data_IF_152478422964
#
_entry.id   IF_152478422964
#
_cell.length_a   1.000
_cell.length_b   1.000
_cell.length_c   1.000
_cell.angle_alpha   90.00
_cell.angle_beta   90.00
_cell.angle_gamma   90.00
#
_symmetry.space_group_name_H-M   'P 1'
#
loop_
_entity.id
_entity.type
_entity.pdbx_description
1 polymer ?
#
# COMPACT_ATOMS: atom_id res chain seq x y z
N UNK A 1 42.02 22.02 17.47
CA UNK A 1 42.47 21.36 16.77
C UNK A 1 42.41 21.04 15.72
N UNK A 2 43.23 20.68 14.67
CA UNK A 2 42.64 20.32 13.18
C UNK A 2 43.24 19.13 12.74
N UNK A 3 42.03 18.28 12.24
CA UNK A 3 42.63 17.31 11.68
C UNK A 3 42.21 16.93 10.46
N UNK A 4 42.28 17.28 9.27
CA UNK A 4 42.66 16.50 8.40
C UNK A 4 42.85 15.77 7.78
N UNK A 5 43.10 15.02 6.43
CA UNK A 5 42.89 13.76 5.44
C UNK A 5 41.29 13.09 5.39
N UNK A 6 41.46 12.68 3.96
CA UNK A 6 41.61 12.78 2.70
C UNK A 6 40.59 12.42 1.59
N UNK A 7 40.76 13.01 0.40
CA UNK A 7 40.05 12.95 -0.59
C UNK A 7 40.40 11.93 -1.74
N UNK A 8 39.21 10.88 -2.25
CA UNK A 8 40.02 10.39 -3.44
C UNK A 8 38.92 10.47 -4.70
N UNK A 9 39.74 10.84 -5.32
CA UNK A 9 38.87 10.74 -6.73
C UNK A 9 39.41 9.97 -7.71
N UNK A 10 38.16 9.15 -8.11
CA UNK A 10 38.15 8.57 -9.33
C UNK A 10 37.55 8.83 -10.67
N UNK A 11 38.74 9.24 -11.94
CA UNK A 11 38.51 10.29 -13.08
C UNK A 11 38.20 8.37 -14.07
N UNK A 12 37.11 8.18 -14.62
CA UNK A 12 37.28 7.00 -15.33
C UNK A 12 36.65 7.71 -16.83
N UNK A 13 37.50 7.28 -18.04
CA UNK A 13 37.58 7.93 -19.03
C UNK A 13 35.95 7.83 -20.26
N UNK A 14 36.22 8.63 -21.54
CA UNK A 14 35.16 8.62 -22.07
C UNK A 14 35.70 7.63 -23.52
N UNK A 15 34.81 7.30 -24.29
CA UNK A 15 34.80 6.78 -25.47
C UNK A 15 33.54 6.58 -25.84
N UNK A 16 33.10 7.34 -27.30
CA UNK A 16 33.53 7.39 -28.59
C UNK A 16 32.46 6.32 -29.26
N UNK A 17 31.39 6.78 -30.00
CA UNK A 17 31.44 7.28 -31.04
C UNK A 17 31.54 5.95 -32.27
N UNK A 18 30.53 5.42 -32.57
CA UNK A 18 29.48 6.26 -34.19
C UNK A 18 28.51 5.16 -34.67
N UNK A 19 27.87 4.63 -35.51
CA UNK A 19 26.71 5.00 -35.88
C UNK A 19 25.83 4.01 -36.28
N UNK A 20 24.59 4.08 -37.43
CA UNK A 20 23.96 3.24 -37.65
C UNK A 20 23.89 2.30 -38.88
N UNK A 21 23.51 0.93 -39.10
CA UNK A 21 23.93 0.43 -39.96
C UNK A 21 22.28 -0.47 -40.33
N UNK A 22 21.57 0.02 -41.29
CA UNK A 22 20.50 -0.59 -41.93
C UNK A 22 21.22 -1.69 -42.57
N UNK A 23 20.86 -2.61 -42.67
CA UNK A 23 20.17 -3.71 -44.07
C UNK A 23 19.19 -4.71 -43.50
N UNK A 24 18.33 -5.06 -44.98
CA UNK A 24 17.16 -5.40 -45.36
C UNK A 24 17.32 -6.86 -45.54
N UNK A 25 17.13 -8.17 -45.37
CA UNK A 25 16.71 -8.95 -46.38
C UNK A 25 16.16 -10.41 -46.01
N UNK A 26 14.81 -10.42 -46.26
CA UNK A 26 14.45 -11.81 -46.65
C UNK A 26 15.16 -13.09 -47.38
N UNK A 27 15.23 -14.35 -46.44
CA UNK A 27 15.34 -15.29 -47.23
C UNK A 27 14.41 -16.27 -46.87
N UNK A 28 13.30 -16.51 -47.94
CA UNK A 28 12.60 -17.58 -48.07
C UNK A 28 13.44 -18.87 -48.32
N UNK A 29 13.20 -20.20 -47.81
CA UNK A 29 13.26 -21.70 -48.44
C UNK A 29 14.80 -22.27 -47.90
N UNK A 30 14.56 -22.68 -47.18
CA UNK A 30 14.90 -24.19 -47.31
C UNK A 30 14.51 -25.31 -46.23
N UNK A 31 13.44 -26.03 -46.21
CA UNK A 31 12.89 -26.61 -44.85
C UNK A 31 13.37 -28.27 -45.24
N UNK A 32 14.42 -28.23 -45.22
CA UNK A 32 15.45 -29.75 -45.04
C UNK A 32 14.66 -30.39 -43.81
N UNK A 33 14.00 -31.43 -44.09
CA UNK A 33 13.68 -32.48 -43.46
C UNK A 33 14.02 -33.48 -42.46
N UNK A 34 14.79 -32.90 -41.38
CA UNK A 34 15.51 -33.08 -40.25
C UNK A 34 14.71 -34.37 -39.28
N UNK A 35 15.55 -35.66 -39.21
CA UNK A 35 15.23 -36.92 -38.55
C UNK A 35 14.79 -36.42 -37.61
N UNK A 36 13.35 -37.40 -37.56
CA UNK A 36 12.60 -37.44 -35.73
C UNK A 36 13.48 -37.80 -34.62
N UNK A 37 14.46 -37.17 -34.29
CA UNK A 37 14.78 -37.06 -32.99
C UNK A 37 13.93 -37.90 -32.15
N UNK A 38 14.15 -39.17 -31.53
CA UNK A 38 13.63 -40.16 -30.66
C UNK A 38 12.80 -39.30 -29.48
N UNK A 39 11.50 -38.63 -29.57
CA UNK A 39 11.11 -38.12 -28.06
C UNK A 39 11.08 -38.62 -26.60
N UNK A 40 12.48 -38.72 -26.23
CA UNK A 40 12.77 -38.57 -24.92
C UNK A 40 11.48 -37.89 -24.04
N UNK A 41 10.99 -39.08 -23.57
CA UNK A 41 9.52 -38.12 -22.63
C UNK A 41 10.69 -37.79 -21.43
N UNK A 42 10.42 -35.96 -21.77
CA UNK A 42 11.03 -35.47 -20.61
C UNK A 42 9.93 -35.68 -19.09
N UNK A 43 10.80 -35.98 -18.15
CA UNK A 43 9.76 -36.82 -17.00
C UNK A 43 8.85 -35.34 -16.80
N UNK A 44 8.00 -35.76 -16.54
CA UNK A 44 6.45 -34.95 -16.33
C UNK A 44 6.57 -34.39 -15.04
N UNK A 45 7.25 -32.98 -14.65
CA UNK A 45 7.48 -32.26 -13.77
C UNK A 45 6.02 -32.23 -12.91
N UNK A 46 5.76 -33.00 -12.06
CA UNK A 46 4.37 -32.51 -11.46
C UNK A 46 4.31 -30.77 -10.91
N UNK A 47 3.58 -30.05 -11.57
CA UNK A 47 3.97 -29.07 -11.09
C UNK A 47 3.63 -28.94 -9.61
N UNK A 48 4.52 -27.90 -8.62
CA UNK A 48 4.29 -27.86 -7.61
C UNK A 48 3.01 -27.23 -7.01
N UNK A 49 2.34 -27.55 -6.11
CA UNK A 49 1.02 -27.18 -5.62
C UNK A 49 1.73 -25.48 -5.00
N UNK A 50 1.00 -25.16 -5.74
CA UNK A 50 0.76 -23.28 -5.50
C UNK A 50 0.74 -22.58 -3.76
N UNK A 51 1.38 -22.31 -3.06
CA UNK A 51 0.84 -22.03 -2.09
C UNK A 51 -0.66 -21.09 -1.42
N UNK A 52 -0.98 -20.83 -2.63
CA UNK A 52 -2.51 -19.97 -2.29
C UNK A 52 -3.48 -21.44 -2.62
N UNK A 53 -3.07 -22.41 -3.14
CA UNK A 53 -4.04 -24.02 -2.35
C UNK A 53 -4.00 -24.05 -1.00
N UNK A 54 -5.21 -24.13 -0.59
CA UNK A 54 -5.54 -24.62 0.89
C UNK A 54 -6.54 -25.91 1.18
N UNK A 55 -5.81 -26.80 1.92
CA UNK A 55 -6.99 -27.95 2.26
C UNK A 55 -8.31 -27.65 2.60
N UNK A 56 -9.48 -27.94 2.18
CA UNK A 56 -10.75 -27.81 2.62
C UNK A 56 -10.49 -27.95 4.59
N UNK A 57 -9.81 -29.05 4.93
CA UNK A 57 -9.35 -28.85 6.84
C UNK A 57 -8.35 -27.67 7.30
N UNK A 58 -7.95 -27.07 6.40
CA UNK A 58 -6.86 -25.89 6.12
C UNK A 58 -7.65 -25.18 7.64
N UNK A 59 -6.43 -24.74 8.61
CA UNK A 59 -7.01 -23.56 9.34
C UNK A 59 -6.34 -22.48 9.29
N UNK A 60 -6.01 -21.33 10.11
CA UNK A 60 -6.14 -19.86 9.97
C UNK A 60 -4.05 -19.92 10.35
N UNK A 61 -3.77 -21.21 10.93
CA UNK A 61 -2.27 -20.97 10.83
C UNK A 61 -1.07 -21.74 9.41
N UNK A 62 -2.60 -22.27 8.56
CA UNK A 62 -2.03 -22.74 7.53
C UNK A 62 -2.43 -21.69 5.98
N UNK A 63 -3.09 -20.75 6.86
CA UNK A 63 -3.12 -19.57 5.93
C UNK A 63 -1.97 -18.38 6.14
N UNK A 64 -1.55 -18.44 7.22
CA UNK A 64 -0.64 -17.57 7.74
C UNK A 64 0.91 -17.95 6.94
N UNK A 65 0.66 -19.57 7.10
CA UNK A 65 1.95 -19.91 6.59
C UNK A 65 2.30 -19.53 5.05
N UNK A 66 0.72 -19.90 4.13
CA UNK A 66 0.52 -19.55 2.74
C UNK A 66 0.80 -18.03 2.91
N UNK A 67 0.53 -17.22 3.32
CA UNK A 67 0.81 -15.87 2.96
C UNK A 67 2.36 -15.32 3.58
N UNK A 68 3.13 -16.58 4.67
CA UNK A 68 5.04 -15.96 4.49
C UNK A 68 5.45 -16.72 3.30
N UNK A 69 4.82 -17.99 2.50
CA UNK A 69 5.11 -18.56 1.51
C UNK A 69 5.39 -17.16 0.04
N UNK A 70 4.02 -17.07 0.33
CA UNK A 70 3.95 -15.99 -0.66
C UNK A 70 4.79 -14.82 -0.66
N UNK A 71 5.20 -14.11 -0.06
CA UNK A 71 5.98 -12.93 0.48
C UNK A 71 7.35 -13.23 0.20
N UNK A 72 7.90 -14.47 1.02
CA UNK A 72 8.80 -15.27 0.54
C UNK A 72 9.20 -15.38 -1.03
N UNK A 73 7.90 -15.85 -1.74
CA UNK A 73 8.55 -15.67 -2.61
C UNK A 73 8.28 -14.65 -3.72
N UNK A 74 8.17 -13.11 -3.34
CA UNK A 74 7.47 -12.06 -3.87
C UNK A 74 6.32 -12.61 -4.98
N UNK A 75 5.35 -13.64 -4.66
CA UNK A 75 4.16 -13.79 -5.01
C UNK A 75 3.33 -13.55 -4.45
N UNK A 76 3.21 -11.99 -3.81
CA UNK A 76 1.90 -10.96 -3.18
C UNK A 76 1.04 -10.80 -3.60
N UNK A 77 1.31 -10.12 -5.15
CA UNK A 77 0.32 -9.93 -5.68
C UNK A 77 -1.48 -10.72 -6.02
N UNK A 78 -2.36 -10.00 -6.25
CA UNK A 78 -3.44 -10.68 -7.16
C UNK A 78 -4.33 -10.09 -7.39
N UNK A 79 -5.15 -10.24 -8.38
CA UNK A 79 -5.97 -9.44 -9.41
C UNK A 79 -7.64 -10.05 -8.69
N UNK A 80 -7.76 -10.72 -7.89
CA UNK A 80 -9.06 -11.46 -7.60
C UNK A 80 -10.08 -10.25 -7.09
N UNK A 81 -9.50 -9.64 -6.41
CA UNK A 81 -10.12 -8.47 -5.68
C UNK A 81 -10.84 -8.95 -4.55
N UNK A 82 -10.91 -9.83 -3.80
CA UNK A 82 -11.29 -11.02 -2.98
C UNK A 82 -10.16 -11.17 -2.25
N UNK A 83 -10.53 -11.84 -0.71
CA UNK A 83 -9.59 -12.33 -0.02
C UNK A 83 -9.39 -13.48 0.18
N UNK A 84 -11.03 -14.56 -0.34
CA UNK A 84 -10.92 -15.95 0.07
C UNK A 84 -11.73 -16.62 -1.14
N UNK A 85 -11.29 -17.56 -1.26
CA UNK A 85 -12.33 -18.56 -1.69
C UNK A 85 -12.48 -19.74 -1.80
N UNK A 86 -13.62 -20.54 -2.35
CA UNK A 86 -13.86 -21.90 -1.37
C UNK A 86 -14.80 -22.43 -0.32
N UNK A 87 -14.62 -23.60 0.04
CA UNK A 87 -15.22 -23.96 1.20
C UNK A 87 -16.62 -25.32 1.87
N UNK A 88 -16.86 -25.45 2.50
CA UNK A 88 -17.51 -26.86 3.00
C UNK A 88 -17.03 -28.03 2.66
N UNK A 89 -16.88 -28.61 1.31
CA UNK A 89 -16.43 -29.68 0.78
C UNK A 89 -15.27 -28.89 -0.30
N UNK A 90 -14.78 -27.89 -1.13
CA UNK A 90 -13.82 -27.77 -1.91
C UNK A 90 -12.74 -27.05 -0.78
N UNK A 91 -11.32 -26.96 -1.35
CA UNK A 91 -10.37 -26.27 -0.98
C UNK A 91 -10.57 -25.20 -0.95
N UNK A 92 -10.18 -24.53 -0.40
CA UNK A 92 -9.92 -22.85 -0.24
C UNK A 92 -8.86 -22.39 -0.79
N UNK A 93 -8.47 -21.10 -1.68
CA UNK A 93 -7.88 -20.66 -2.29
C UNK A 93 -7.17 -18.98 -1.43
N UNK A 94 -6.41 -18.74 -1.24
CA UNK A 94 -5.91 -17.08 -0.47
C UNK A 94 -5.85 -16.15 -2.03
N UNK A 95 -7.12 -15.69 -2.49
CA UNK A 95 -7.03 -14.68 -3.29
C UNK A 95 -6.77 -13.55 -2.82
N UNK A 96 -6.03 -13.21 -1.97
CA UNK A 96 -6.00 -11.33 -1.35
C UNK A 96 -4.67 -11.29 -1.79
N UNK A 97 -4.73 -10.19 -2.39
CA UNK A 97 -3.52 -9.45 -2.72
C UNK A 97 -2.60 -9.10 -1.34
N UNK A 98 -1.50 -8.92 -1.35
CA UNK A 98 -1.03 -9.22 0.07
C UNK A 98 0.19 -8.16 0.72
N UNK A 99 -0.20 -7.85 1.74
CA UNK A 99 1.07 -6.75 2.14
C UNK A 99 1.15 -6.65 3.52
N UNK A 100 2.20 -6.78 4.27
CA UNK A 100 2.63 -6.75 5.75
C UNK A 100 3.04 -5.71 6.11
N UNK A 101 2.93 -5.32 7.34
CA UNK A 101 3.99 -4.56 7.69
C UNK A 101 4.90 -4.60 8.73
N UNK A 102 5.20 -5.69 8.67
CA UNK A 102 6.51 -6.29 9.17
C UNK A 102 6.77 -7.48 8.45
N UNK A 103 8.22 -7.38 8.29
CA UNK A 103 8.96 -8.63 7.99
C UNK A 103 10.19 -9.25 8.90
N UNK A 104 10.09 -10.90 9.42
CA UNK A 104 9.65 -11.87 8.65
C UNK A 104 7.50 -11.51 9.42
N UNK A 105 6.80 -11.97 8.91
CA UNK A 105 5.55 -12.11 9.15
C UNK A 105 5.65 -13.27 9.89
N UNK A 106 4.73 -13.11 11.24
CA UNK A 106 4.66 -13.66 12.51
C UNK A 106 4.16 -15.08 12.24
N UNK A 107 4.15 -15.65 13.11
CA UNK A 107 3.40 -17.02 13.12
C UNK A 107 1.60 -16.88 13.80
N UNK A 108 0.49 -17.13 13.57
CA UNK A 108 -0.79 -17.78 13.89
C UNK A 108 -0.70 -18.11 15.28
N UNK A 109 -1.29 -17.44 16.37
CA UNK A 109 -0.43 -17.60 18.02
C UNK A 109 -1.91 -19.47 18.00
N UNK A 110 -1.26 -20.09 19.06
CA UNK A 110 -2.09 -21.09 19.26
C UNK A 110 -3.02 -21.02 20.20
N UNK A 111 -2.66 -19.92 20.96
CA UNK A 111 -3.93 -19.20 22.13
C UNK A 111 -4.20 -18.37 22.44
N UNK A 112 -5.44 -17.21 22.59
CA UNK A 112 -5.60 -15.86 22.43
C UNK A 112 -6.48 -15.38 23.89
N UNK A 113 -6.87 -16.37 24.38
CA UNK A 113 -7.85 -16.66 25.71
C UNK A 113 -7.73 -15.31 26.37
N UNK A 114 -6.39 -15.83 27.35
CA UNK A 114 -6.25 -14.41 28.36
C UNK A 114 -5.72 -13.21 27.91
N UNK A 115 -5.39 -12.99 26.69
CA UNK A 115 -5.29 -11.80 26.23
C UNK A 115 -7.11 -11.08 25.39
N UNK A 116 -8.30 -11.55 25.51
CA UNK A 116 -9.52 -11.23 24.94
C UNK A 116 -10.14 -11.33 26.23
N UNK A 117 -9.83 -11.50 27.71
CA UNK A 117 -10.67 -11.69 29.05
C UNK A 117 -11.00 -10.60 29.33
N UNK A 118 -10.40 -9.16 29.26
CA UNK A 118 -10.73 -8.13 29.45
C UNK A 118 -11.47 -7.18 28.14
N UNK A 119 -12.85 -6.86 28.15
CA UNK A 119 -13.53 -6.19 26.63
C UNK A 119 -12.83 -4.64 27.44
N UNK A 120 -12.86 -4.40 27.88
CA UNK A 120 -11.94 -3.03 27.61
C UNK A 120 -10.67 -2.56 27.35
N UNK A 121 -9.90 -3.32 27.33
CA UNK A 121 -8.70 -3.62 26.09
C UNK A 121 -8.80 -3.42 24.99
N UNK A 122 -8.21 -2.17 24.32
CA UNK A 122 -8.27 -1.82 22.97
C UNK A 122 -7.34 -2.92 21.93
N UNK A 123 -7.32 -2.51 20.68
CA UNK A 123 -6.31 -3.47 19.71
C UNK A 123 -5.60 -2.42 19.26
N UNK A 124 -4.66 -2.83 19.17
CA UNK A 124 -3.51 -2.06 18.17
C UNK A 124 -3.20 -2.74 17.11
N UNK A 125 -2.99 -1.88 15.87
CA UNK A 125 -3.84 -2.98 14.54
C UNK A 125 -2.20 -1.96 13.30
N UNK A 126 -1.28 -3.29 13.24
CA UNK A 126 -0.69 -2.68 11.71
C UNK A 126 -0.80 -3.05 10.63
N UNK A 127 -0.96 -2.03 10.10
CA UNK A 127 -0.97 -2.22 8.36
C UNK A 127 0.28 -1.51 7.43
N UNK A 128 0.02 -1.71 6.42
CA UNK A 128 0.93 -1.15 5.83
C UNK A 128 1.62 0.20 5.20
N UNK A 129 0.45 0.99 6.07
CA UNK A 129 0.24 2.61 5.57
C UNK A 129 0.43 3.29 6.85
N UNK A 130 -0.10 2.52 7.82
CA UNK A 130 0.03 3.67 9.65
C UNK A 130 -0.63 2.45 10.75
N UNK A 131 -0.27 2.73 12.05
CA UNK A 131 -0.61 2.05 12.96
C UNK A 131 -1.95 2.76 13.45
N UNK A 132 -2.92 1.42 13.88
CA UNK A 132 -4.11 2.23 14.25
C UNK A 132 -4.84 1.73 15.85
N UNK A 133 -4.45 2.68 16.54
CA UNK A 133 -4.24 2.71 18.52
C UNK A 133 -3.60 2.84 18.65
N UNK A 134 -3.79 3.23 20.11
CA UNK A 134 -2.14 3.88 21.28
C UNK A 134 -2.16 2.68 22.70
N UNK A 135 -2.98 1.93 22.90
CA UNK A 135 -2.89 1.02 23.73
C UNK A 135 -3.20 -0.48 23.36
N UNK A 136 -2.08 -1.53 23.77
CA UNK A 136 -2.53 -2.76 23.23
C UNK A 136 -2.36 -3.60 24.27
N UNK A 137 -3.92 -4.60 25.02
CA UNK A 137 -3.93 -6.01 25.47
C UNK A 137 -3.52 -6.90 24.42
N UNK A 138 -4.06 -6.20 22.90
CA UNK A 138 -3.77 -7.11 21.34
C UNK A 138 -3.47 -6.45 20.54
N UNK A 139 -2.02 -6.39 20.12
CA UNK A 139 -1.10 -6.07 18.72
C UNK A 139 -1.75 -7.13 17.89
N UNK A 140 -2.08 -6.58 16.51
CA UNK A 140 -1.97 -6.80 15.48
C UNK A 140 -1.07 -6.47 13.94
N UNK A 141 -1.01 -7.46 13.21
CA UNK A 141 -0.02 -7.13 12.02
C UNK A 141 -1.36 -7.71 10.77
N UNK A 142 -1.57 -6.71 10.32
CA UNK A 142 -2.60 -6.58 8.93
C UNK A 142 -1.81 -7.40 7.71
N UNK A 143 -2.26 -8.35 7.31
CA UNK A 143 -1.77 -9.40 5.99
C UNK A 143 -2.21 -9.26 4.60
N UNK A 144 -3.29 -8.08 4.29
CA UNK A 144 -3.57 -8.11 3.10
C UNK A 144 -3.66 -6.83 3.23
N UNK A 145 -2.93 -6.21 1.43
CA UNK A 145 -3.38 -4.79 0.64
C UNK A 145 -4.85 -4.14 1.08
N UNK A 146 -4.31 -3.10 2.06
CA UNK A 146 -6.07 -2.55 2.44
C UNK A 146 -5.60 -0.94 1.41
N UNK A 147 -6.75 0.29 1.15
CA UNK A 147 -6.49 1.23 0.55
C UNK A 147 -6.00 1.79 2.25
N UNK A 148 -5.52 2.54 2.44
CA UNK A 148 -5.16 3.81 3.19
C UNK A 148 -6.37 4.19 3.81
N UNK A 149 -6.61 4.00 5.31
CA UNK A 149 -7.72 3.83 6.33
C UNK A 149 -8.13 5.40 6.25
N UNK A 150 -8.98 5.28 6.10
CA UNK A 150 -10.21 6.62 6.53
C UNK A 150 -9.76 7.23 7.41
N UNK A 151 -10.04 8.50 8.16
CA UNK A 151 -10.42 8.80 9.23
C UNK A 151 -11.43 7.69 10.19
N UNK A 152 -11.32 7.21 11.29
CA UNK A 152 -11.75 6.21 12.07
C UNK A 152 -11.27 5.28 13.04
N UNK A 153 -12.04 4.59 14.14
CA UNK A 153 -11.32 2.84 14.36
C UNK A 153 -11.30 2.29 13.59
N UNK A 154 -10.48 0.96 14.33
CA UNK A 154 -11.15 -0.18 13.17
C UNK A 154 -12.32 -0.91 14.32
N UNK A 155 -13.11 -1.75 14.01
CA UNK A 155 -13.54 -2.81 14.51
C UNK A 155 -12.88 -4.07 14.27
N UNK A 156 -12.66 -5.14 15.58
CA UNK A 156 -11.51 -6.09 15.27
C UNK A 156 -12.43 -7.40 15.64
N UNK A 157 -12.63 -8.26 14.74
CA UNK A 157 -12.80 -9.51 14.99
C UNK A 157 -12.17 -10.74 15.37
N UNK A 158 -12.00 -11.26 16.38
CA UNK A 158 -10.88 -12.28 16.72
C UNK A 158 -12.06 -13.78 17.23
N UNK A 159 -11.42 -14.59 16.14
CA UNK A 159 -12.04 -15.96 16.02
C UNK A 159 -11.17 -16.88 17.22
N UNK A 160 -11.69 -16.95 18.20
CA UNK A 160 -11.11 -17.98 19.30
C UNK A 160 -11.31 -19.52 19.39
N UNK A 161 -11.10 -20.41 20.08
CA UNK A 161 -12.15 -21.67 20.60
C UNK A 161 -13.39 -21.56 21.32
N UNK A 162 -13.05 -20.58 22.16
CA UNK A 162 -14.63 -19.82 22.77
C UNK A 162 -15.55 -19.45 21.81
N UNK A 163 -15.54 -19.12 20.63
CA UNK A 163 -16.12 -18.19 19.87
C UNK A 163 -15.38 -16.97 19.18
N UNK A 164 -16.18 -15.98 19.15
CA UNK A 164 -16.04 -14.69 18.68
C UNK A 164 -15.91 -13.88 19.41
N UNK A 165 -14.93 -12.62 19.48
CA UNK A 165 -15.03 -11.60 20.40
C UNK A 165 -14.58 -10.56 19.06
N UNK A 166 -15.27 -9.33 19.86
CA UNK A 166 -14.98 -7.95 19.25
C UNK A 166 -13.79 -7.33 20.05
N UNK A 167 -13.16 -6.13 19.24
CA UNK A 167 -12.28 -5.15 19.67
C UNK A 167 -12.33 -3.72 19.11
N UNK A 168 -12.24 -2.50 19.49
CA UNK A 168 -12.26 -1.84 18.86
C UNK A 168 -10.44 -0.74 19.16
N UNK A 169 -10.45 0.22 18.08
CA UNK A 169 -8.41 0.27 18.40
C UNK A 169 -8.90 1.66 19.44
N UNK A 170 -10.00 2.44 19.29
CA UNK A 170 -9.86 3.67 19.98
C UNK A 170 -10.31 3.26 21.57
N UNK A 171 -11.23 2.65 21.68
CA UNK A 171 -12.36 2.70 22.98
C UNK A 171 -12.32 0.93 23.25
N UNK A 172 -12.89 0.85 24.47
CA UNK A 172 -13.28 -0.56 25.25
C UNK A 172 -14.59 -1.01 24.77
N UNK A 173 -15.05 -2.32 24.11
CA UNK A 173 -16.37 -2.52 23.79
C UNK A 173 -17.47 -2.83 25.07
N UNK A 174 -18.52 -2.48 25.22
CA UNK A 174 -19.67 -2.80 26.09
C UNK A 174 -19.74 -4.79 26.16
N UNK A 175 -19.33 -5.11 27.54
CA UNK A 175 -19.09 -6.29 27.64
C UNK A 175 -20.42 -7.14 26.67
N UNK A 176 -21.34 -6.82 26.84
CA UNK A 176 -22.59 -7.22 25.97
C UNK A 176 -22.84 -7.85 24.52
N UNK A 177 -21.52 -7.18 24.18
CA UNK A 177 -21.32 -7.13 22.36
C UNK A 177 -19.14 -7.79 22.41
N UNK A 178 -18.83 -7.90 23.19
CA UNK A 178 -17.29 -8.06 23.38
C UNK A 178 -17.03 -9.47 23.16
N UNK A 179 -17.82 -10.36 23.11
CA UNK A 179 -17.65 -11.76 23.47
C UNK A 179 -17.20 -12.46 24.71
N UNK A 180 -17.35 -13.85 24.42
CA UNK A 180 -17.21 -14.84 23.43
C UNK A 180 -18.85 -15.01 23.45
N UNK A 181 -19.29 -15.21 21.88
CA UNK A 181 -20.54 -15.82 21.10
C UNK A 181 -20.26 -16.44 20.11
N UNK A 182 -20.93 -17.24 19.67
CA UNK A 182 -21.11 -18.14 18.71
C UNK A 182 -20.78 -17.44 17.02
N UNK A 183 -19.96 -17.84 16.28
CA UNK A 183 -19.41 -17.10 15.57
C UNK A 183 -20.83 -16.73 14.24
N UNK A 184 -21.63 -17.46 14.36
CA UNK A 184 -23.27 -17.60 13.84
C UNK A 184 -23.88 -16.43 13.98
N UNK A 185 -23.65 -16.14 15.36
CA UNK A 185 -24.49 -14.89 15.89
C UNK A 185 -23.49 -13.29 15.49
N UNK A 186 -22.33 -13.08 15.34
CA UNK A 186 -21.67 -12.08 14.51
C UNK A 186 -22.30 -11.03 14.16
N UNK A 187 -23.05 -11.24 13.24
CA UNK A 187 -24.27 -10.33 12.74
C UNK A 187 -25.25 -9.39 13.33
N UNK A 188 -25.39 -10.30 15.09
CA UNK A 188 -25.95 -9.21 16.02
C UNK A 188 -25.27 -8.20 16.44
N UNK A 189 -24.14 -8.60 17.04
CA UNK A 189 -23.16 -7.45 17.57
C UNK A 189 -22.08 -6.60 16.52
N UNK A 190 -21.32 -7.59 15.58
CA UNK A 190 -20.70 -6.93 14.50
C UNK A 190 -21.53 -4.91 13.95
N UNK A 191 -22.38 -5.27 14.02
CA UNK A 191 -22.77 -3.57 12.93
C UNK A 191 -23.26 -2.42 14.12
N UNK A 192 -22.57 -2.58 15.87
CA UNK A 192 -22.51 -1.98 16.52
C UNK A 192 -21.09 -1.69 16.81
N UNK A 193 -20.48 -2.52 16.81
CA UNK A 193 -18.76 -2.21 16.93
C UNK A 193 -18.20 -1.52 16.02
N UNK A 194 -18.89 -1.94 14.69
CA UNK A 194 -18.11 -1.46 13.23
C UNK A 194 -18.86 -0.12 12.83
N UNK A 195 -19.70 0.66 14.11
CA UNK A 195 -20.34 1.86 13.62
C UNK A 195 -19.62 3.32 13.53
N UNK A 196 -18.80 3.78 12.71
CA UNK A 196 -18.09 4.60 12.04
C UNK A 196 -16.71 4.31 12.21
N UNK A 197 -16.44 2.99 12.12
CA UNK A 197 -15.47 2.11 11.88
C UNK A 197 -14.98 2.37 10.46
N UNK A 198 -13.59 2.46 10.07
CA UNK A 198 -12.53 2.68 8.96
C UNK A 198 -12.78 1.10 8.13
N UNK A 199 -12.39 0.56 8.90
CA UNK A 199 -11.96 -1.11 8.26
C UNK A 199 -12.74 -2.12 9.51
N UNK A 200 -13.03 -3.31 9.05
CA UNK A 200 -13.04 -4.86 9.88
C UNK A 200 -11.88 -5.18 9.38
N UNK A 201 -11.53 -5.54 11.08
CA UNK A 201 -9.99 -6.74 10.89
C UNK A 201 -11.07 -7.87 11.35
N UNK A 202 -10.33 -9.35 10.63
CA UNK A 202 -10.44 -10.10 11.04
C UNK A 202 -9.60 -10.57 11.32
N UNK A 203 -9.27 -11.73 12.73
CA UNK A 203 -7.84 -12.39 12.66
C UNK A 203 -8.49 -13.97 13.72
N UNK A 204 -7.69 -14.88 14.09
CA UNK A 204 -7.55 -16.20 14.57
C UNK A 204 -6.71 -16.43 15.62
N UNK A 205 -6.81 -17.53 15.93
CA UNK A 205 -6.14 -18.66 16.79
C UNK A 205 -5.60 -19.40 15.79
N UNK A 206 -4.65 -19.93 15.89
CA UNK A 206 -4.31 -20.60 14.84
C UNK A 206 -4.49 -21.87 14.62
N UNK A 207 -5.61 -22.71 15.23
CA UNK A 207 -6.09 -23.82 15.03
C UNK A 207 -7.67 -23.55 14.88
N UNK A 208 -8.15 -22.41 14.40
CA UNK A 208 -9.24 -22.28 14.08
C UNK A 208 -9.72 -22.38 12.48
N UNK A 209 -10.73 -23.45 12.16
CA UNK A 209 -10.79 -24.08 10.81
C UNK A 209 -11.14 -22.31 9.79
N UNK A 210 -10.79 -22.89 8.41
CA UNK A 210 -11.05 -21.55 7.35
C UNK A 210 -12.45 -21.24 7.25
N UNK A 211 -13.15 -22.76 7.06
CA UNK A 211 -14.94 -22.62 7.33
C UNK A 211 -15.40 -21.49 8.51
N UNK A 212 -14.62 -21.63 9.51
CA UNK A 212 -15.33 -20.89 10.55
C UNK A 212 -14.56 -19.25 10.50
N UNK A 213 -13.58 -19.07 10.19
CA UNK A 213 -12.86 -18.04 9.33
C UNK A 213 -13.84 -17.59 7.79
N UNK A 214 -14.36 -18.25 6.97
CA UNK A 214 -15.10 -18.06 6.25
C UNK A 214 -16.41 -17.39 6.89
N UNK A 215 -17.31 -18.27 7.47
CA UNK A 215 -18.52 -17.91 7.88
C UNK A 215 -18.30 -16.52 8.70
N UNK A 216 -17.53 -16.26 9.12
CA UNK A 216 -17.19 -14.34 9.88
C UNK A 216 -16.88 -13.71 9.03
N UNK A 217 -15.90 -13.91 7.66
CA UNK A 217 -15.79 -12.91 6.66
C UNK A 217 -17.38 -12.64 6.24
N UNK A 218 -18.26 -13.64 5.95
CA UNK A 218 -19.60 -13.23 5.09
C UNK A 218 -20.19 -13.06 5.96
N UNK A 219 -20.25 -12.53 7.13
CA UNK A 219 -20.48 -11.72 7.94
C UNK A 219 -20.56 -10.28 8.52
N UNK A 220 -18.91 -10.25 7.41
CA UNK A 220 -18.83 -8.50 7.60
C UNK A 220 -19.48 -7.61 6.32
N UNK A 221 -20.25 -6.69 6.39
CA UNK A 221 -20.88 -6.09 5.57
C UNK A 221 -20.09 -5.56 4.24
N UNK A 222 -20.35 -6.44 3.01
CA UNK A 222 -19.58 -6.25 1.90
C UNK A 222 -19.04 -4.69 1.56
N UNK A 223 -19.84 -3.33 2.07
CA UNK A 223 -19.10 -2.01 1.71
C UNK A 223 -18.19 -1.49 2.94
N UNK A 224 -17.83 -2.80 3.96
CA UNK A 224 -16.93 -2.91 4.72
C UNK A 224 -14.90 -3.50 4.35
N UNK A 225 -14.23 -2.12 4.11
CA UNK A 225 -12.91 -2.61 4.09
C UNK A 225 -12.41 -3.63 4.91
N UNK A 226 -12.21 -4.56 4.66
CA UNK A 226 -11.58 -5.77 5.30
C UNK A 226 -10.11 -6.23 5.51
N UNK A 227 -9.43 -6.08 6.57
CA UNK A 227 -7.81 -6.47 6.51
C UNK A 227 -8.16 -8.04 8.03
N UNK A 228 -7.06 -9.05 7.00
CA UNK A 228 -6.96 -10.12 7.59
C UNK A 228 -5.65 -9.90 8.05
N UNK A 229 -5.64 -10.14 9.72
CA UNK A 229 -4.96 -9.72 10.06
C UNK A 229 -3.99 -10.82 11.20
N UNK A 230 -3.03 -11.22 11.97
CA UNK A 230 -2.31 -11.87 12.62
C UNK A 230 -1.57 -11.28 13.91
N UNK A 231 -2.34 -12.40 15.05
CA UNK A 231 -1.65 -11.27 16.30
C UNK A 231 -0.64 -11.72 16.40
N UNK A 232 -0.04 -10.77 17.27
CA UNK A 232 1.41 -10.37 17.58
C UNK A 232 1.69 -10.94 19.09
N UNK A 233 2.68 -11.85 19.58
CA UNK A 233 2.97 -12.21 20.89
C UNK A 233 2.93 -11.67 22.24
N UNK A 234 2.62 -11.96 23.45
CA UNK A 234 2.07 -10.93 24.38
C UNK A 234 3.29 -10.12 24.67
N UNK A 235 3.39 -8.72 25.06
CA UNK A 235 4.67 -8.09 25.13
C UNK A 235 5.62 -7.62 23.89
N UNK A 236 5.39 -7.84 23.25
CA UNK A 236 5.94 -7.29 21.82
C UNK A 236 5.87 -5.62 22.03
N UNK A 237 6.75 -5.00 21.83
CA UNK A 237 7.12 -3.93 21.57
C UNK A 237 6.90 -3.08 20.12
N UNK A 238 5.86 -2.56 19.60
CA UNK A 238 5.66 -1.98 18.66
C UNK A 238 6.53 -0.48 18.84
N UNK A 239 7.09 -0.11 17.64
CA UNK A 239 7.76 1.17 17.68
C UNK A 239 6.71 2.18 17.81
N UNK A 240 7.22 3.24 18.37
CA UNK A 240 6.51 4.47 18.36
C UNK A 240 6.43 4.65 17.17
N UNK A 241 5.12 5.56 16.83
CA UNK A 241 4.73 6.36 15.51
C UNK A 241 5.64 7.12 15.34
N UNK A 242 6.30 7.48 14.23
CA UNK A 242 7.37 8.14 13.76
C UNK A 242 6.71 9.44 14.22
N UNK A 243 7.25 10.41 15.08
CA UNK A 243 7.19 12.02 14.82
C UNK A 243 6.91 12.64 13.95
N UNK A 244 5.94 13.08 13.53
CA UNK A 244 5.41 14.61 12.27
C UNK A 244 6.68 14.85 12.17
N UNK A 245 7.53 15.21 11.04
CA UNK A 245 8.43 15.95 10.68
C UNK A 245 8.10 17.11 10.22
N UNK A 246 8.85 18.10 11.51
CA UNK A 246 8.04 19.33 11.57
C UNK A 246 8.93 20.40 9.85
N UNK A 247 9.64 19.79 9.25
CA UNK A 247 10.61 20.11 8.33
C UNK A 247 9.49 21.14 7.70
N UNK A 248 10.23 22.49 7.34
CA UNK A 248 9.34 23.00 5.90
C UNK A 248 10.56 22.55 4.75
N UNK A 249 11.50 22.28 4.66
CA UNK A 249 11.57 21.86 3.14
C UNK A 249 10.91 21.78 2.02
N UNK A 250 11.03 21.99 0.96
CA UNK A 250 9.87 22.49 -0.13
C UNK A 250 8.93 23.19 -0.46
N UNK A 251 8.65 24.08 0.88
CA UNK A 251 7.58 24.95 1.63
C UNK A 251 8.12 25.98 0.99
N UNK A 252 7.49 26.79 0.53
CA UNK A 252 7.81 28.46 -0.11
C UNK A 252 7.84 29.14 0.82
N UNK A 253 8.45 30.19 0.90
CA UNK A 253 8.54 31.10 2.15
C UNK A 253 7.54 31.87 1.97
N UNK A 254 6.55 32.09 3.21
CA UNK A 254 5.85 33.31 3.42
C UNK A 254 4.59 32.74 2.49
N UNK A 255 4.66 31.43 1.83
CA UNK A 255 3.75 31.20 0.91
C UNK A 255 3.72 31.43 -0.44
N UNK A 256 4.85 32.17 -0.99
CA UNK A 256 4.75 32.83 -2.43
C UNK A 256 6.55 32.41 -2.60
N UNK A 257 6.76 32.33 -3.83
CA UNK A 257 7.94 31.45 -4.93
C UNK A 257 8.81 33.23 -4.65
N UNK A 258 9.64 32.70 -4.78
CA UNK A 258 11.42 34.25 -4.87
C UNK A 258 10.69 35.27 -6.26
N UNK A 259 10.94 36.09 -5.73
CA UNK A 259 10.78 37.56 -6.86
C UNK A 259 11.39 37.27 -8.42
N UNK A 260 11.00 36.94 -8.94
CA UNK A 260 12.50 36.94 -10.74
C UNK A 260 13.06 37.82 -10.54
N UNK A 261 14.49 38.16 -11.38
CA UNK A 261 14.79 38.83 -11.84
C UNK A 261 14.34 40.11 -12.29
N UNK A 262 14.81 41.38 -12.17
CA UNK A 262 14.42 42.74 -12.28
C UNK A 262 14.04 42.59 -13.79
N UNK A 263 14.74 41.99 -14.58
CA UNK A 263 15.01 42.30 -15.73
C UNK A 263 14.03 41.36 -16.77
N UNK A 264 13.53 39.88 -16.24
CA UNK A 264 12.79 38.90 -16.50
C UNK A 264 11.16 39.79 -16.97
N UNK A 265 10.40 39.00 -17.66
CA UNK A 265 9.33 40.33 -18.34
C UNK A 265 8.33 38.65 -18.10
N UNK A 266 7.11 38.80 -17.58
CA UNK A 266 5.75 38.29 -16.84
C UNK A 266 5.86 37.90 -18.74
N UNK A 267 5.17 36.70 -18.98
CA UNK A 267 4.49 36.45 -19.95
C UNK A 267 3.31 35.67 -19.94
N UNK A 268 2.46 34.92 -20.80
CA UNK A 268 1.24 34.29 -20.77
C UNK A 268 1.47 32.83 -21.57
N UNK A 269 0.80 31.58 -20.67
CA UNK A 269 0.81 30.27 -21.22
C UNK A 269 -0.86 30.08 -20.81
N UNK A 270 -1.33 29.12 -22.21
CA UNK A 270 -2.47 29.13 -22.32
C UNK A 270 -3.01 27.67 -21.21
N UNK A 271 -3.93 27.74 -20.50
CA UNK A 271 -4.71 26.67 -19.58
C UNK A 271 -4.93 25.30 -20.72
N UNK A 272 -5.27 25.44 -21.55
CA UNK A 272 -4.94 24.19 -21.85
C UNK A 272 -3.56 23.47 -22.50
N UNK A 273 -2.27 24.17 -22.60
CA UNK A 273 -1.38 23.68 -22.46
C UNK A 273 -0.68 23.25 -20.95
N UNK A 274 -1.44 24.23 -20.19
CA UNK A 274 -0.88 23.58 -18.85
C UNK A 274 -1.52 22.05 -18.27
N UNK A 275 -2.46 21.91 -18.99
CA UNK A 275 -3.82 20.86 -18.44
C UNK A 275 -2.83 19.92 -19.54
N UNK A 276 -2.49 19.99 -20.48
CA UNK A 276 -1.88 18.58 -20.77
C UNK A 276 -0.83 18.17 -20.47
N UNK A 277 -0.14 18.76 -19.46
CA UNK A 277 1.07 18.38 -18.67
C UNK A 277 0.81 17.50 -17.70
N UNK A 278 -0.91 17.83 -17.09
CA UNK A 278 -1.20 17.42 -15.54
C UNK A 278 -1.28 16.05 -15.58
N UNK A 279 -1.60 15.47 -17.07
CA UNK A 279 -1.50 13.86 -16.26
C UNK A 279 -0.42 13.10 -16.57
N UNK A 280 0.88 13.66 -17.34
CA UNK A 280 1.79 12.92 -16.64
C UNK A 280 3.03 13.20 -15.40
N UNK A 281 2.56 14.43 -14.81
CA UNK A 281 2.33 14.37 -13.53
C UNK A 281 2.01 13.98 -12.41
N UNK A 282 0.57 14.16 -12.68
CA UNK A 282 -0.64 12.97 -11.75
C UNK A 282 0.18 11.50 -11.93
N UNK A 283 0.67 10.89 -13.13
CA UNK A 283 0.94 9.61 -12.82
C UNK A 283 2.17 9.67 -12.17
N UNK A 284 3.39 10.62 -12.01
CA UNK A 284 4.47 10.50 -11.29
C UNK A 284 4.13 11.12 -9.89
N UNK A 285 3.25 12.00 -9.59
CA UNK A 285 2.92 12.06 -8.62
C UNK A 285 2.73 10.81 -7.43
N UNK A 286 1.30 10.27 -8.34
CA UNK A 286 1.36 9.02 -7.60
C UNK A 286 2.24 8.03 -7.19
N UNK A 287 3.05 7.83 -8.53
CA UNK A 287 4.67 6.54 -8.02
C UNK A 287 4.92 7.12 -6.61
N UNK A 288 5.32 8.73 -6.42
CA UNK A 288 5.47 9.09 -5.30
C UNK A 288 4.53 8.79 -3.86
N UNK A 289 3.38 8.55 -3.98
CA UNK A 289 2.52 8.17 -3.03
C UNK A 289 2.58 6.91 -2.77
N UNK A 290 2.70 5.74 -3.88
CA UNK A 290 3.01 5.10 -3.00
C UNK A 290 3.86 4.38 -1.50
N UNK A 291 4.94 5.51 -1.69
CA UNK A 291 5.84 5.24 -0.65
C UNK A 291 5.27 6.47 0.90
N UNK A 292 4.22 6.69 0.84
CA UNK A 292 3.23 7.52 1.50
C UNK A 292 2.84 6.70 2.72
N UNK A 293 3.13 7.19 4.18
CA UNK A 293 2.81 6.59 5.40
C UNK A 293 1.98 7.55 6.22
N UNK A 294 1.41 6.82 7.25
CA UNK A 294 0.66 7.92 8.17
C UNK A 294 -0.36 8.44 7.72
N UNK A 295 -0.94 9.70 8.07
CA UNK A 295 -1.91 10.82 7.28
C UNK A 295 -1.67 10.63 6.58
N UNK A 296 -0.44 10.79 5.69
CA UNK A 296 -0.19 11.32 3.82
C UNK A 296 -0.83 10.12 3.54
N UNK A 297 -0.12 8.62 3.99
CA UNK A 297 -1.46 7.73 3.07
C UNK A 297 -2.60 7.94 2.60
N UNK A 298 -3.46 8.58 3.51
CA UNK A 298 -5.03 9.00 2.91
C UNK A 298 -5.41 9.66 2.01
N UNK A 299 -3.87 10.85 1.53
CA UNK A 299 -4.35 11.14 0.52
C UNK A 299 -4.80 12.27 0.66
N UNK A 300 -5.07 13.47 0.02
CA UNK A 300 -5.18 15.01 0.12
C UNK A 300 -4.66 15.80 -0.92
N UNK A 301 -4.26 16.99 -0.70
CA UNK A 301 -3.68 18.04 -2.07
C UNK A 301 -2.48 18.89 -1.41
N UNK A 302 -2.06 18.97 -2.51
CA UNK A 302 -0.88 20.14 -2.34
C UNK A 302 -0.93 21.12 -3.70
N UNK A 303 -0.74 22.12 -3.26
CA UNK A 303 -0.50 23.32 -4.02
C UNK A 303 0.49 23.47 -4.22
N UNK A 304 1.15 23.65 -5.67
CA UNK A 304 2.62 24.09 -6.25
C UNK A 304 2.14 25.22 -6.73
N UNK A 305 3.40 25.78 -6.21
CA UNK A 305 3.78 27.07 -6.66
C UNK A 305 5.23 27.18 -7.77
N UNK A 306 5.13 27.52 -9.09
CA UNK A 306 6.06 27.33 -10.27
C UNK A 306 6.35 28.37 -11.17
N UNK A 307 7.70 28.53 -11.13
CA UNK A 307 7.72 29.31 -12.41
C UNK A 307 8.00 28.49 -13.86
N UNK A 308 7.94 28.96 -14.83
CA UNK A 308 8.36 28.33 -16.29
C UNK A 308 9.05 29.22 -16.69
N UNK A 309 10.13 29.05 -17.19
CA UNK A 309 11.31 29.78 -17.79
C UNK A 309 10.85 29.73 -19.25
N UNK A 310 11.48 30.22 -19.79
CA UNK A 310 11.31 30.80 -21.48
C UNK A 310 11.72 29.62 -22.27
N UNK A 311 11.90 28.84 -22.35
CA UNK A 311 12.10 27.22 -22.95
C UNK A 311 11.19 25.93 -21.96
N UNK A 312 10.31 26.59 -21.45
CA UNK A 312 9.07 25.95 -20.73
C UNK A 312 9.89 25.12 -19.50
N UNK A 313 10.89 25.42 -19.36
CA UNK A 313 11.73 24.41 -17.94
C UNK A 313 10.96 24.81 -16.35
N UNK A 314 10.41 23.97 -15.62
CA UNK A 314 10.15 24.29 -14.52
C UNK A 314 12.01 25.15 -13.82
N UNK A 315 11.69 26.50 -13.66
CA UNK A 315 13.04 27.11 -12.79
C UNK A 315 13.29 27.04 -11.51
N UNK A 316 11.40 27.01 -11.15
CA UNK A 316 11.34 27.42 -9.07
C UNK A 316 10.16 25.94 -9.27
N UNK A 317 10.39 25.63 -7.83
CA UNK A 317 9.28 25.12 -7.52
C UNK A 317 8.95 24.70 -6.10
N UNK A 318 7.60 25.34 -5.79
CA UNK A 318 7.75 25.07 -3.53
C UNK A 318 6.18 25.12 -3.52
N UNK A 319 5.77 24.06 -2.54
CA UNK A 319 4.27 24.04 -2.10
C UNK A 319 3.95 24.85 -1.14
N UNK A 320 2.93 25.76 -1.69
CA UNK A 320 2.27 26.56 -1.04
C UNK A 320 1.25 26.18 0.20
N UNK A 321 0.42 24.89 -0.62
CA UNK A 321 -0.19 24.67 0.47
C UNK A 321 0.46 22.78 0.54
N UNK A 322 0.23 22.20 1.88
CA UNK A 322 0.64 20.88 1.97
C UNK A 322 -0.56 19.94 2.76
N UNK A 323 -1.31 19.40 2.33
CA UNK A 323 -2.12 19.27 3.24
C UNK A 323 -2.04 17.28 3.77
N UNK A 324 -0.70 16.84 3.51
CA UNK A 324 -0.20 15.69 3.46
C UNK A 324 0.99 15.55 4.76
N UNK A 325 1.52 16.49 4.73
CA UNK A 325 2.49 16.88 6.10
C UNK A 325 3.28 16.34 6.29
N UNK A 326 3.96 15.46 4.69
CA UNK A 326 4.99 14.78 4.58
C UNK A 326 6.61 15.23 4.04
N UNK A 327 7.34 16.09 4.49
CA UNK A 327 8.57 16.28 3.98
C UNK A 327 9.13 15.22 2.84
N UNK A 328 8.87 14.11 2.96
CA UNK A 328 10.07 12.76 1.72
C UNK A 328 8.75 13.24 0.66
N UNK A 329 7.35 12.91 0.70
CA UNK A 329 6.42 12.73 0.08
C UNK A 329 6.07 14.11 -1.14
N UNK A 330 6.25 15.20 -0.40
CA UNK A 330 6.47 16.59 -1.08
C UNK A 330 7.67 16.73 -2.12
N UNK A 331 8.63 16.29 -0.92
CA UNK A 331 9.79 16.20 -1.84
C UNK A 331 9.99 15.71 -3.28
N UNK A 332 9.81 14.74 -3.19
CA UNK A 332 9.35 13.61 -4.60
C UNK A 332 8.21 14.28 -5.43
N UNK A 333 7.21 15.01 -5.39
CA UNK A 333 6.68 15.52 -5.79
C UNK A 333 7.20 16.49 -7.15
N UNK A 334 7.74 17.45 -5.68
CA UNK A 334 8.50 18.62 -6.12
C UNK A 334 9.38 18.29 -7.31
N UNK A 335 10.32 17.21 -7.21
CA UNK A 335 10.60 16.07 -7.96
C UNK A 335 10.30 16.68 -9.69
N UNK A 336 8.97 15.75 -9.22
CA UNK A 336 8.35 15.17 -10.48
C UNK A 336 7.77 16.37 -11.60
N UNK A 337 7.44 17.59 -10.54
CA UNK A 337 7.04 18.97 -11.18
C UNK A 337 8.30 19.35 -11.83
N UNK A 338 9.60 19.82 -11.30
CA UNK A 338 10.46 20.32 -11.77
C UNK A 338 11.13 19.37 -13.26
N UNK A 339 10.80 18.38 -13.23
CA UNK A 339 10.95 17.17 -14.15
C UNK A 339 9.70 17.74 -15.58
N UNK A 340 8.74 18.13 -15.64
CA UNK A 340 7.86 18.49 -16.62
C UNK A 340 8.55 19.84 -17.39
N UNK A 341 8.43 19.50 -19.14
CA UNK A 341 8.29 20.50 -19.36
C UNK A 341 7.31 20.88 -20.11
N UNK A 342 6.95 22.47 -20.17
CA UNK A 342 5.57 23.09 -20.53
C UNK A 342 5.93 23.50 -21.94
N UNK A 343 5.06 24.02 -22.84
CA UNK A 343 5.71 24.80 -23.77
C UNK A 343 5.79 26.19 -23.15
N UNK A 344 6.99 27.07 -24.09
CA UNK A 344 7.29 28.64 -24.01
C UNK A 344 6.20 29.15 -23.68
N UNK A 345 6.24 30.15 -22.66
CA UNK A 345 5.39 31.43 -22.54
C UNK A 345 5.73 32.32 -23.95
N UNK A 346 4.34 32.69 -23.84
CA UNK A 346 4.15 33.92 -24.99
C UNK A 346 4.67 34.88 -24.81
N UNK A 347 5.16 36.41 -24.82
CA UNK A 347 5.56 37.90 -24.60
C UNK A 347 6.23 37.65 -23.64
N UNK A 348 6.82 36.36 -23.00
CA UNK A 348 7.91 37.23 -21.61
C UNK A 348 8.80 35.85 -21.34
N UNK A 349 9.24 36.34 -20.53
CA UNK A 349 10.22 35.47 -20.17
C UNK A 349 9.90 33.81 -18.78
N UNK A 350 9.14 34.58 -18.25
CA UNK A 350 8.32 33.06 -17.51
C UNK A 350 6.80 33.44 -17.05
N UNK A 351 6.48 32.20 -16.70
CA UNK A 351 5.03 32.57 -15.85
C UNK A 351 4.98 32.00 -15.11
N UNK A 352 4.49 32.52 -13.93
CA UNK A 352 4.10 31.54 -12.32
C UNK A 352 2.73 30.95 -12.45
N UNK A 353 2.64 29.73 -11.99
CA UNK A 353 1.26 28.98 -12.08
C UNK A 353 1.26 28.41 -10.96
N UNK A 354 0.24 28.34 -10.53
CA UNK A 354 -0.46 27.41 -8.72
C UNK A 354 -1.52 25.82 -9.60
N UNK A 355 -0.21 25.04 -9.09
CA UNK A 355 -0.82 23.40 -10.16
C UNK A 355 -1.33 22.92 -8.81
N UNK A 356 -2.34 22.60 -8.70
CA UNK A 356 -3.17 21.82 -7.77
C UNK A 356 -3.33 20.14 -8.26
N UNK A 357 -2.47 19.63 -6.91
CA UNK A 357 -2.25 18.14 -6.83
C UNK A 357 -2.94 16.96 -6.24
N UNK A 358 -3.57 16.34 -6.42
CA UNK A 358 -4.29 16.15 -6.07
C UNK A 358 -4.33 14.01 -5.57
N UNK A 359 -3.35 14.04 -4.36
CA UNK A 359 -3.32 12.49 -4.32
C UNK A 359 -4.63 11.82 -3.75
N UNK A 360 -5.04 10.25 -4.27
CA UNK A 360 -5.93 9.67 -4.12
C UNK A 360 -5.13 8.25 -3.48
N UNK A 361 -5.58 7.86 -2.86
CA UNK A 361 -5.01 5.86 -3.01
C UNK A 361 -5.90 5.37 -3.83
N UNK A 362 -5.81 4.29 -4.29
CA UNK A 362 -6.09 3.70 -5.36
C UNK A 362 -7.04 2.88 -4.65
N UNK A 363 -8.40 2.86 -4.57
CA UNK A 363 -9.61 2.41 -4.53
C UNK A 363 -9.95 0.58 -5.12
N UNK A 364 -9.56 0.70 -6.00
CA UNK A 364 -9.44 -0.27 -7.01
C UNK A 364 -9.07 -1.79 -6.32
N UNK A 365 -8.04 -1.55 -5.54
CA UNK A 365 -7.29 -2.30 -4.13
C UNK A 365 -8.54 -2.59 -3.20
N UNK A 366 -9.70 -2.42 -3.48
CA UNK A 366 -10.80 -2.92 -2.34
C UNK A 366 -10.71 -4.53 -2.61
N UNK A 367 -10.32 -5.28 -1.54
CA UNK A 367 -10.57 -6.64 -1.38
C UNK A 367 -11.89 -6.91 -0.85
N UNK A 368 -13.00 -7.39 -1.20
CA UNK A 368 -13.92 -7.84 -1.05
C UNK A 368 -13.55 -9.37 0.22
N UNK A 369 -14.41 -9.53 1.39
CA UNK A 369 -14.05 -10.91 1.94
C UNK A 369 -14.17 -12.09 1.41
N UNK A 370 -15.19 -12.05 0.57
CA UNK A 370 -15.59 -13.84 -0.16
C UNK A 370 -15.78 -13.39 -1.93
N UNK A 371 -14.96 -14.09 -2.15
CA UNK A 371 -14.94 -14.10 -3.91
C UNK A 371 -16.42 -14.39 -4.37
N UNK A 372 -17.06 -15.50 -4.00
CA UNK A 372 -18.57 -15.92 -4.03
C UNK A 372 -19.52 -15.40 -3.46
N UNK A 373 -19.54 -14.25 -2.82
CA UNK A 373 -20.53 -13.30 -2.15
C UNK A 373 -20.79 -12.46 -3.07
#
# INVERSE_FOLDING_TARGET
MALCCAALLATGCAGGGSPPETTPRETTADRAERPRTDDHDAPTETPEPSPRQLSAAATFADLVAAVRALDGLAQSESAAGCLLRGGELAPFVLEADLASAVHPIPDAPAELGSRLDDPRETAVVLTRWAQHGASSGLALVGLNTTPPPAAGHLAVVVLAREGAHLRRTDTGVAPRHAGPFPVDRLHEHLPVVAEGAAAVVVTAEGRVPLSTLRLALGQVPGSATVVLAVALEAGVRLPSPPAADPSTHGLCAAGALPPPPADQRLGTLGADAIRARLDSMSEGAMRCFEFARGDAARGGRIRVLTRIGPQGRVTEACAATDELGDPTLRTCVLSVVRGVVFPAPTEGDFVDVALPIRLRPDTSTLQRPLCDG
#
